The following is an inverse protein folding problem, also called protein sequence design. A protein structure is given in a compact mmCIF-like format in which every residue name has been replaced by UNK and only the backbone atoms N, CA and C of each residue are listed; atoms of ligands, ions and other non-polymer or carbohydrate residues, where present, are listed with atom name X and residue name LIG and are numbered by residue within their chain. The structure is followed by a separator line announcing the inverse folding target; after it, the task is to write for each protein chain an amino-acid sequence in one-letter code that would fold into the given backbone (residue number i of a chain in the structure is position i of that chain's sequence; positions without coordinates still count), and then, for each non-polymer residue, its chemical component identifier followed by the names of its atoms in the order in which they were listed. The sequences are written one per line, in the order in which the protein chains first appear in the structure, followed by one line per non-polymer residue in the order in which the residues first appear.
data_IF_377318425288
#
_entry.id   IF_377318425288
#
_cell.length_a   1.000
_cell.length_b   1.000
_cell.length_c   1.000
_cell.angle_alpha   90.00
_cell.angle_beta   90.00
_cell.angle_gamma   90.00
#
_symmetry.space_group_name_H-M   'P 1'
#
loop_
_entity.id
_entity.type
_entity.pdbx_description
1 polymer ?
#
# COMPACT_ATOMS: atom_id res chain seq x y z
N UNK A 1 28.75 -83.31 -22.91
CA UNK A 1 28.70 -82.32 -23.44
C UNK A 1 28.32 -81.14 -22.41
N UNK A 2 29.19 -80.71 -21.87
CA UNK A 2 29.51 -80.17 -20.48
C UNK A 2 29.85 -78.56 -20.47
N UNK A 3 28.68 -77.82 -19.53
CA UNK A 3 29.65 -76.72 -19.19
C UNK A 3 28.52 -75.73 -20.16
N UNK A 4 27.76 -75.21 -19.72
CA UNK A 4 26.78 -73.81 -19.90
C UNK A 4 27.86 -73.01 -19.11
N UNK A 5 29.04 -72.44 -20.22
CA UNK A 5 29.52 -71.76 -19.89
C UNK A 5 28.56 -70.12 -20.03
N UNK A 6 27.92 -69.95 -19.67
CA UNK A 6 27.17 -68.55 -18.78
C UNK A 6 27.69 -67.94 -17.77
N UNK A 7 29.02 -68.20 -18.42
CA UNK A 7 29.73 -66.65 -18.14
C UNK A 7 29.82 -65.71 -18.55
N UNK A 8 28.60 -64.88 -18.80
CA UNK A 8 28.99 -63.30 -19.22
C UNK A 8 27.83 -62.90 -17.86
N UNK A 9 28.02 -63.20 -16.58
CA UNK A 9 29.48 -61.53 -16.53
C UNK A 9 28.37 -60.52 -15.70
N UNK A 10 27.30 -60.49 -15.19
CA UNK A 10 27.60 -59.88 -14.02
C UNK A 10 27.87 -58.23 -14.23
N UNK A 11 26.69 -57.74 -14.62
CA UNK A 11 26.71 -56.22 -15.14
C UNK A 11 25.63 -55.85 -13.89
N UNK A 12 25.70 -55.67 -12.65
CA UNK A 12 24.72 -54.85 -12.01
C UNK A 12 25.85 -53.64 -11.92
N UNK A 13 24.75 -53.13 -12.67
CA UNK A 13 24.95 -51.82 -12.58
C UNK A 13 24.19 -51.44 -11.90
N UNK A 14 24.39 -51.27 -10.19
CA UNK A 14 23.94 -50.51 -9.30
C UNK A 14 24.24 -49.32 -9.60
N UNK A 15 23.70 -48.64 -10.43
CA UNK A 15 23.81 -46.89 -10.62
C UNK A 15 23.48 -46.16 -9.02
N UNK A 16 24.10 -46.64 -8.21
CA UNK A 16 24.45 -45.77 -6.64
C UNK A 16 23.77 -44.39 -7.03
N UNK A 17 22.31 -44.29 -6.89
CA UNK A 17 22.22 -42.85 -6.77
C UNK A 17 22.65 -42.13 -5.17
N UNK A 18 23.63 -41.27 -5.37
CA UNK A 18 24.60 -40.61 -4.57
C UNK A 18 23.35 -40.00 -3.82
N UNK A 19 22.92 -40.53 -2.61
CA UNK A 19 21.70 -39.67 -1.38
C UNK A 19 22.79 -38.37 -1.67
N UNK A 20 22.14 -37.26 -1.61
CA UNK A 20 23.12 -35.67 -1.36
C UNK A 20 22.37 -35.80 0.21
N UNK A 21 23.39 -36.08 0.93
CA UNK A 21 23.52 -35.89 2.14
C UNK A 21 22.56 -34.50 2.47
N UNK A 22 21.27 -34.27 3.17
CA UNK A 22 20.57 -33.21 3.37
C UNK A 22 21.09 -32.58 4.49
N UNK A 23 22.21 -31.63 4.74
CA UNK A 23 22.90 -30.72 5.43
C UNK A 23 21.44 -30.18 6.23
N UNK A 24 21.76 -30.08 7.87
CA UNK A 24 20.15 -29.51 8.23
C UNK A 24 20.74 -28.60 8.57
N UNK A 25 19.95 -27.69 8.96
CA UNK A 25 20.34 -25.88 9.98
C UNK A 25 19.97 -26.48 11.23
N UNK A 26 21.83 -25.96 11.72
CA UNK A 26 22.18 -25.51 13.10
C UNK A 26 20.73 -25.15 13.71
N UNK A 27 20.49 -25.27 14.86
CA UNK A 27 19.79 -24.37 16.18
C UNK A 27 20.72 -23.19 16.71
N UNK A 28 21.91 -23.48 16.61
CA UNK A 28 22.48 -21.76 16.42
C UNK A 28 22.37 -21.61 15.59
N UNK A 29 22.43 -21.54 14.34
CA UNK A 29 22.15 -20.92 13.26
C UNK A 29 21.30 -20.40 13.26
N UNK A 30 20.14 -20.48 13.72
CA UNK A 30 18.37 -19.81 13.34
C UNK A 30 18.51 -19.30 14.79
N UNK A 31 19.38 -19.21 16.06
CA UNK A 31 19.85 -18.50 17.28
C UNK A 31 20.20 -16.96 16.59
N UNK A 32 21.59 -17.64 16.27
CA UNK A 32 22.44 -15.79 15.57
C UNK A 32 21.34 -14.89 15.02
N UNK A 33 20.36 -15.77 14.46
CA UNK A 33 19.88 -14.84 13.02
C UNK A 33 18.88 -14.20 13.73
N UNK A 34 17.49 -14.87 14.32
CA UNK A 34 16.93 -14.19 15.18
C UNK A 34 17.41 -13.23 15.77
N UNK A 35 18.24 -13.19 16.47
CA UNK A 35 18.95 -12.31 17.52
C UNK A 35 19.14 -11.09 16.66
N UNK A 36 20.33 -11.13 15.73
CA UNK A 36 20.16 -9.96 14.84
C UNK A 36 19.32 -9.17 14.33
N UNK A 37 18.44 -10.27 14.17
CA UNK A 37 17.64 -9.47 12.88
C UNK A 37 16.55 -8.79 14.35
N UNK A 38 16.37 -9.42 15.35
CA UNK A 38 15.79 -8.48 16.55
C UNK A 38 16.59 -7.61 16.63
N UNK A 39 17.47 -7.14 16.58
CA UNK A 39 18.45 -6.10 17.00
C UNK A 39 18.08 -5.04 16.36
N UNK A 40 18.18 -5.58 14.43
CA UNK A 40 18.07 -4.57 13.27
C UNK A 40 16.59 -4.06 13.42
N UNK A 41 15.73 -4.95 13.70
CA UNK A 41 14.29 -4.78 14.03
C UNK A 41 13.80 -3.57 14.77
N UNK A 42 14.52 -3.28 15.83
CA UNK A 42 14.51 -2.41 16.89
C UNK A 42 14.80 -1.24 16.46
N UNK A 43 15.79 -1.08 16.24
CA UNK A 43 16.38 0.09 15.05
C UNK A 43 15.76 0.96 14.08
N UNK A 44 15.11 -0.15 13.22
CA UNK A 44 14.11 0.10 11.89
C UNK A 44 12.61 1.09 11.74
N UNK A 45 12.50 -0.09 12.81
CA UNK A 45 11.26 -0.41 13.00
C UNK A 45 10.18 1.52 13.33
N UNK A 46 10.82 2.38 14.21
CA UNK A 46 10.58 3.46 14.96
C UNK A 46 10.16 4.92 13.72
N UNK A 47 11.68 4.71 12.91
CA UNK A 47 12.00 4.73 11.62
C UNK A 47 11.19 4.67 10.33
N UNK A 48 10.20 3.30 10.08
CA UNK A 48 9.57 3.49 9.34
C UNK A 48 7.93 3.70 9.57
N UNK A 49 7.90 3.54 10.62
CA UNK A 49 6.45 4.08 11.17
C UNK A 49 6.43 5.68 11.37
N UNK A 50 7.26 6.37 11.27
CA UNK A 50 7.27 7.94 11.52
C UNK A 50 6.84 8.11 9.65
N UNK A 51 7.94 7.65 8.91
CA UNK A 51 7.89 8.02 7.29
C UNK A 51 6.67 7.42 6.58
N UNK A 52 6.06 5.92 7.23
CA UNK A 52 4.74 6.09 6.87
C UNK A 52 3.30 6.48 7.05
N UNK A 53 3.52 7.27 8.40
CA UNK A 53 3.07 8.49 8.91
C UNK A 53 2.69 9.92 8.32
N UNK A 54 4.36 10.08 7.91
CA UNK A 54 4.57 11.01 6.65
C UNK A 54 4.23 10.87 5.36
N UNK A 55 4.21 10.03 4.81
CA UNK A 55 3.77 9.30 3.79
C UNK A 55 2.30 9.73 3.41
N UNK A 56 1.29 9.33 4.45
CA UNK A 56 -0.16 9.43 4.49
C UNK A 56 -0.21 10.43 4.62
N UNK A 57 0.03 11.78 5.63
CA UNK A 57 -0.39 12.83 5.92
C UNK A 57 0.06 13.99 4.35
N UNK A 58 1.03 13.33 3.89
CA UNK A 58 1.16 13.86 3.00
C UNK A 58 0.50 13.70 1.60
N UNK A 59 0.29 12.56 1.21
CA UNK A 59 -1.03 11.82 0.31
C UNK A 59 -2.22 12.61 0.68
N UNK A 60 -2.57 12.81 1.37
CA UNK A 60 -3.75 13.22 2.24
C UNK A 60 -3.69 14.50 2.05
N UNK A 61 -3.20 15.47 2.23
CA UNK A 61 -2.76 16.81 1.57
C UNK A 61 -2.99 17.19 0.31
N UNK A 62 -2.40 16.69 -0.73
CA UNK A 62 -1.97 16.45 -2.14
C UNK A 62 -3.68 15.96 -2.92
N UNK A 63 -4.00 15.07 -1.85
CA UNK A 63 -6.05 14.92 -2.30
C UNK A 63 -6.76 15.98 -2.30
N UNK A 64 -6.08 16.73 -0.86
CA UNK A 64 -6.63 17.83 -0.29
C UNK A 64 -6.65 18.97 -1.54
N UNK A 65 -5.52 19.01 -2.18
CA UNK A 65 -4.95 20.54 -2.79
C UNK A 65 -5.98 19.81 -4.17
N UNK A 66 -5.99 18.48 -4.40
CA UNK A 66 -6.69 18.10 -5.89
C UNK A 66 -8.32 18.88 -5.73
N UNK A 67 -8.58 18.33 -4.28
CA UNK A 67 -10.19 18.79 -4.60
C UNK A 67 -10.77 20.23 -4.38
N UNK A 68 -9.84 20.60 -3.49
CA UNK A 68 -9.70 22.48 -3.34
C UNK A 68 -9.57 22.89 -4.95
N UNK A 69 -9.10 22.51 -5.73
CA UNK A 69 -8.78 22.96 -7.42
C UNK A 69 -10.34 22.52 -7.94
N UNK A 70 -10.47 20.98 -7.81
CA UNK A 70 -11.65 21.23 -8.65
C UNK A 70 -13.01 21.83 -8.23
N UNK A 71 -13.15 21.99 -6.99
CA UNK A 71 -14.10 23.15 -6.38
C UNK A 71 -13.72 24.27 -6.60
N UNK A 72 -12.65 25.35 -6.57
CA UNK A 72 -12.53 25.94 -7.03
C UNK A 72 -13.27 26.17 -8.42
N UNK A 73 -12.73 25.82 -9.95
CA UNK A 73 -13.05 25.45 -11.12
C UNK A 73 -14.58 25.37 -11.00
N UNK A 74 -15.16 24.46 -10.45
CA UNK A 74 -16.46 24.00 -10.54
C UNK A 74 -17.52 25.74 -10.25
N UNK A 75 -16.73 26.24 -9.22
CA UNK A 75 -17.51 27.90 -8.17
C UNK A 75 -17.31 28.31 -9.79
N UNK A 76 -16.20 28.67 -10.27
CA UNK A 76 -15.49 29.67 -11.21
C UNK A 76 -16.47 29.98 -12.70
N UNK A 77 -15.91 28.25 -12.83
CA UNK A 77 -16.74 28.22 -14.55
C UNK A 77 -17.81 27.27 -14.77
N UNK A 78 -18.56 27.03 -13.79
CA UNK A 78 -20.37 26.55 -13.77
C UNK A 78 -20.95 26.50 -12.80
N UNK A 79 -21.15 27.92 -12.39
CA UNK A 79 -21.82 28.24 -11.20
C UNK A 79 -23.57 27.46 -11.30
N UNK A 80 -23.80 27.32 -12.52
CA UNK A 80 -25.38 27.07 -13.20
C UNK A 80 -25.64 25.71 -13.23
N UNK A 81 -24.85 24.93 -13.46
CA UNK A 81 -24.71 23.64 -12.99
C UNK A 81 -24.80 22.74 -11.50
N UNK A 82 -23.84 23.12 -10.74
CA UNK A 82 -23.71 23.51 -9.34
C UNK A 82 -23.08 24.21 -8.75
N UNK A 83 -23.47 24.76 -7.45
CA UNK A 83 -22.44 25.40 -6.68
C UNK A 83 -22.03 24.64 -5.18
N UNK A 84 -20.82 24.80 -4.77
CA UNK A 84 -20.43 24.09 -3.62
C UNK A 84 -20.18 25.46 -2.69
N UNK A 85 -20.93 25.72 -1.87
CA UNK A 85 -20.75 26.77 -0.71
C UNK A 85 -19.47 26.09 0.31
N UNK A 86 -18.34 26.99 0.63
CA UNK A 86 -17.36 26.74 1.40
C UNK A 86 -17.28 27.93 2.49
N UNK A 87 -17.57 26.91 3.84
CA UNK A 87 -17.86 27.71 4.86
C UNK A 87 -16.50 27.25 5.75
N UNK A 88 -16.14 28.48 6.39
CA UNK A 88 -14.96 28.84 7.14
C UNK A 88 -14.87 27.32 8.24
N UNK A 89 -14.20 26.36 8.43
CA UNK A 89 -14.04 25.39 9.74
C UNK A 89 -15.00 24.75 9.51
N UNK A 90 -15.70 24.18 8.31
CA UNK A 90 -16.73 23.39 8.05
C UNK A 90 -16.24 21.85 7.17
N UNK A 91 -16.63 20.66 7.81
CA UNK A 91 -16.04 19.36 7.15
C UNK A 91 -17.19 19.38 5.93
N UNK A 92 -16.03 18.58 5.28
CA UNK A 92 -16.92 18.06 3.86
C UNK A 92 -16.75 16.46 4.03
N UNK A 93 -17.68 15.84 3.44
CA UNK A 93 -17.41 14.83 3.38
C UNK A 93 -17.39 14.10 1.59
N UNK A 94 -17.63 13.37 0.85
CA UNK A 94 -17.99 13.02 -0.72
C UNK A 94 -19.45 12.68 -0.79
N UNK A 95 -20.38 13.35 -0.19
CA UNK A 95 -21.78 13.38 0.05
C UNK A 95 -21.88 14.57 -0.10
N UNK A 96 -21.11 15.48 0.82
CA UNK A 96 -21.41 17.14 0.29
C UNK A 96 -20.80 17.59 -0.82
N UNK A 97 -19.73 17.27 -1.50
CA UNK A 97 -19.29 17.42 -2.98
C UNK A 97 -19.59 16.71 -3.97
N UNK A 98 -20.61 15.92 -3.73
CA UNK A 98 -21.30 15.23 -5.01
C UNK A 98 -21.33 16.34 -6.33
N UNK A 99 -21.37 17.36 -6.05
CA UNK A 99 -21.36 18.59 -7.14
C UNK A 99 -20.51 18.30 -8.13
N UNK A 100 -19.37 17.97 -7.39
CA UNK A 100 -18.39 17.70 -8.31
C UNK A 100 -18.46 16.32 -9.24
N UNK A 101 -18.88 15.08 -8.80
CA UNK A 101 -19.61 14.13 -9.91
C UNK A 101 -20.69 14.49 -11.02
N UNK A 102 -21.70 15.50 -10.54
CA UNK A 102 -22.77 16.05 -11.10
C UNK A 102 -22.22 16.91 -12.54
N UNK A 103 -20.81 17.48 -12.22
CA UNK A 103 -20.38 18.47 -13.14
C UNK A 103 -19.37 18.24 -14.17
N UNK A 104 -18.96 16.60 -13.54
CA UNK A 104 -18.22 15.70 -14.40
C UNK A 104 -16.77 16.01 -14.30
N UNK A 105 -16.22 16.51 -13.20
CA UNK A 105 -14.99 16.58 -12.29
C UNK A 105 -14.35 15.34 -12.07
N UNK A 106 -14.97 14.25 -11.40
CA UNK A 106 -14.51 13.23 -11.10
C UNK A 106 -15.62 12.22 -10.78
N UNK A 107 -15.15 10.98 -10.84
CA UNK A 107 -16.45 9.60 -10.74
C UNK A 107 -16.74 9.70 -9.01
N UNK A 108 -17.84 9.02 -8.63
CA UNK A 108 -18.32 8.87 -7.42
C UNK A 108 -17.43 7.75 -6.35
N UNK A 109 -16.62 7.09 -6.90
CA UNK A 109 -15.53 6.54 -6.30
C UNK A 109 -14.47 7.08 -5.58
N UNK A 110 -13.87 7.70 -6.97
CA UNK A 110 -12.69 8.69 -6.82
C UNK A 110 -12.97 9.56 -5.61
N UNK A 111 -14.23 10.25 -5.44
CA UNK A 111 -14.42 11.13 -4.43
C UNK A 111 -14.44 10.63 -3.37
N UNK A 112 -15.37 9.26 -3.17
CA UNK A 112 -15.32 8.16 -1.53
C UNK A 112 -14.10 7.98 -1.28
N UNK A 113 -13.14 7.39 -2.61
CA UNK A 113 -11.60 7.12 -1.96
C UNK A 113 -10.49 8.04 -1.88
N UNK A 114 -10.91 9.50 -2.33
CA UNK A 114 -10.29 10.76 -1.84
C UNK A 114 -9.81 11.27 -0.51
N UNK A 115 -12.05 11.39 -0.42
CA UNK A 115 -12.37 12.23 1.16
C UNK A 115 -12.85 10.87 1.73
N UNK A 116 -12.05 10.96 2.84
CA UNK A 116 -12.35 10.43 4.12
C UNK A 116 -13.67 10.22 4.59
N UNK A 117 -14.37 9.55 4.23
CA UNK A 117 -16.28 9.47 4.67
C UNK A 117 -16.28 9.12 6.04
N UNK A 118 -15.80 9.25 6.83
CA UNK A 118 -15.16 9.28 8.58
C UNK A 118 -15.31 10.43 9.35
N UNK A 119 -14.11 10.64 8.46
CA UNK A 119 -13.41 12.56 8.76
C UNK A 119 -13.65 13.59 8.27
N UNK A 120 -13.94 13.32 6.76
CA UNK A 120 -14.16 14.75 5.81
C UNK A 120 -12.94 15.40 6.52
N UNK A 121 -12.93 16.53 4.86
CA UNK A 121 -11.53 17.46 4.78
C UNK A 121 -12.81 18.94 5.39
N UNK A 122 -11.77 19.81 6.73
CA UNK A 122 -12.30 20.66 6.65
C UNK A 122 -11.43 21.99 5.56
N UNK A 123 -12.38 22.81 5.37
CA UNK A 123 -12.64 24.31 4.71
C UNK A 123 -11.71 25.35 5.14
N UNK A 124 -10.39 25.70 5.06
CA UNK A 124 -10.17 27.04 5.60
C UNK A 124 -10.07 28.27 4.65
N UNK A 125 -10.93 29.00 4.91
CA UNK A 125 -10.88 30.42 3.95
C UNK A 125 -9.59 31.48 3.83
N UNK A 126 -9.00 31.75 5.03
CA UNK A 126 -7.63 32.13 4.64
C UNK A 126 -6.80 31.90 3.73
N UNK A 127 -7.01 30.36 3.65
CA UNK A 127 -5.71 29.67 2.90
C UNK A 127 -6.41 29.04 1.53
N UNK A 128 -7.96 29.40 1.33
CA UNK A 128 -8.60 28.78 -0.02
C UNK A 128 -8.33 27.07 0.30
N UNK A 129 -8.13 26.78 1.15
CA UNK A 129 -7.68 25.18 1.04
C UNK A 129 -8.17 24.64 1.76
N UNK A 130 -8.45 22.99 1.17
CA UNK A 130 -9.11 21.57 1.94
C UNK A 130 -8.07 21.19 2.96
N UNK A 131 -8.17 20.95 4.04
CA UNK A 131 -6.77 20.28 5.34
C UNK A 131 -7.70 18.65 5.69
N UNK A 132 -6.85 17.64 5.65
CA UNK A 132 -7.12 16.30 6.33
C UNK A 132 -7.75 16.83 7.88
N UNK A 133 -8.85 16.52 8.02
CA UNK A 133 -8.70 16.17 9.69
C UNK A 133 -8.11 15.23 9.99
N UNK A 134 -7.40 15.56 11.29
CA UNK A 134 -6.14 14.61 11.90
C UNK A 134 -7.09 13.31 12.82
#
# INVERSE_FOLDING_TARGET
MTNAKTIIEKQNNSSGLKCLKRRGFTLIEILIVVVILGVLAALVIPGVVSALGDANTSAATARASQITTMVTRLNQFKPNNATITLTDGASYTAGTLAALVTAKYCSAEDLTNQVDSAKGWTWTASTNKFTPTP
#
